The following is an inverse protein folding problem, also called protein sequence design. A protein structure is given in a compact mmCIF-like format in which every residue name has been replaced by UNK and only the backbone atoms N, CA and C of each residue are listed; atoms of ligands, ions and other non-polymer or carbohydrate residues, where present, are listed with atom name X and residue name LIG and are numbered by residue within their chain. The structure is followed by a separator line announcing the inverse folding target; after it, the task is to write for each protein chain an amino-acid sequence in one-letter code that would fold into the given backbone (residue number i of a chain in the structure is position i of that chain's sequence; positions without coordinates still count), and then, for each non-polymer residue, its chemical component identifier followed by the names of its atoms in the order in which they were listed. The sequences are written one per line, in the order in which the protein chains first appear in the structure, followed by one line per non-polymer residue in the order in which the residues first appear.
data_IF_664211187539
#
_entry.id   IF_664211187539
#
_cell.length_a   1.000
_cell.length_b   1.000
_cell.length_c   1.000
_cell.angle_alpha   90.00
_cell.angle_beta   90.00
_cell.angle_gamma   90.00
#
_symmetry.space_group_name_H-M   'P 1'
#
loop_
_entity.id
_entity.type
_entity.pdbx_description
1 polymer ?
#
# COMPACT_ATOMS: atom_id res chain seq x y z
N UNK A 1 13.06 -18.57 -27.98
CA UNK A 1 12.15 -18.84 -26.64
C UNK A 1 12.59 -17.66 -25.68
N UNK A 2 11.27 -16.97 -25.54
CA UNK A 2 11.15 -16.16 -24.64
C UNK A 2 11.17 -16.43 -23.06
N UNK A 3 10.22 -17.47 -22.75
CA UNK A 3 10.01 -17.54 -21.77
C UNK A 3 10.67 -19.25 -21.21
N UNK A 4 11.65 -19.96 -20.13
CA UNK A 4 12.46 -20.67 -19.89
C UNK A 4 11.75 -21.62 -18.72
N UNK A 5 11.32 -22.75 -18.39
CA UNK A 5 11.31 -23.74 -17.25
C UNK A 5 11.96 -23.85 -16.44
N UNK A 6 12.13 -23.61 -15.26
CA UNK A 6 12.99 -23.87 -14.38
C UNK A 6 12.17 -24.58 -13.13
N UNK A 7 13.50 -24.97 -12.01
CA UNK A 7 12.98 -25.76 -10.84
C UNK A 7 11.73 -24.52 -9.72
N UNK A 8 12.17 -23.23 -10.15
CA UNK A 8 11.46 -22.47 -9.20
C UNK A 8 10.34 -21.81 -10.32
N UNK A 9 9.84 -22.14 -11.56
CA UNK A 9 8.76 -21.78 -12.09
C UNK A 9 9.25 -21.46 -13.60
N UNK A 10 8.23 -20.34 -14.30
CA UNK A 10 8.68 -20.10 -15.30
C UNK A 10 9.64 -18.84 -15.62
N UNK A 11 10.32 -18.63 -15.88
CA UNK A 11 11.54 -17.13 -15.80
C UNK A 11 11.42 -16.77 -17.37
N UNK A 12 11.48 -15.20 -17.54
CA UNK A 12 12.13 -14.55 -18.99
C UNK A 12 13.54 -15.15 -18.85
N UNK A 13 13.68 -15.42 -20.56
CA UNK A 13 15.11 -15.57 -21.21
C UNK A 13 15.61 -14.35 -21.26
N UNK A 14 17.23 -13.85 -21.53
CA UNK A 14 17.63 -13.10 -21.92
C UNK A 14 16.80 -12.06 -22.91
N UNK A 15 16.40 -13.04 -24.03
CA UNK A 15 15.72 -12.41 -25.02
C UNK A 15 13.81 -11.87 -24.88
N UNK A 16 13.66 -12.70 -23.95
CA UNK A 16 12.97 -12.05 -22.94
C UNK A 16 12.35 -11.23 -22.66
N UNK A 17 13.24 -10.84 -21.45
CA UNK A 17 14.07 -9.37 -20.79
C UNK A 17 14.15 -8.01 -21.66
N UNK A 18 14.67 -8.92 -22.93
CA UNK A 18 14.82 -7.51 -23.73
C UNK A 18 13.59 -7.32 -24.72
N UNK A 19 12.61 -8.03 -25.16
CA UNK A 19 11.35 -7.82 -25.51
C UNK A 19 10.74 -7.49 -24.48
N UNK A 20 10.53 -7.72 -23.58
CA UNK A 20 9.39 -7.13 -22.31
C UNK A 20 8.47 -5.34 -22.37
N UNK A 21 9.83 -4.73 -22.49
CA UNK A 21 9.37 -3.21 -22.83
C UNK A 21 7.66 -2.96 -24.16
N UNK A 22 8.81 -3.81 -25.42
CA UNK A 22 8.02 -3.97 -26.60
C UNK A 22 6.51 -4.44 -26.28
N UNK A 23 6.34 -5.58 -25.73
CA UNK A 23 5.39 -6.09 -25.91
C UNK A 23 4.40 -5.78 -24.77
N UNK A 24 4.97 -5.02 -23.61
CA UNK A 24 4.07 -4.21 -22.91
C UNK A 24 3.61 -2.76 -23.61
N UNK A 25 4.72 -1.66 -24.38
CA UNK A 25 3.85 -0.53 -25.30
C UNK A 25 3.11 -1.55 -26.10
N UNK A 26 2.91 -2.64 -26.57
CA UNK A 26 1.73 -3.67 -27.50
C UNK A 26 0.50 -3.15 -26.78
N UNK A 27 0.67 -4.03 -25.39
CA UNK A 27 -0.59 -3.77 -24.59
C UNK A 27 -0.83 -3.02 -24.48
N UNK A 28 -0.56 -1.89 -23.82
CA UNK A 28 -0.89 -0.43 -23.51
C UNK A 28 -1.47 0.23 -24.74
N UNK A 29 -0.45 0.40 -25.97
CA UNK A 29 -1.35 0.48 -27.55
C UNK A 29 -2.83 0.07 -27.50
N UNK A 30 -2.93 -1.58 -27.17
CA UNK A 30 -4.25 -2.08 -27.27
C UNK A 30 -5.40 -1.70 -26.08
N UNK A 31 -4.98 -1.17 -25.04
CA UNK A 31 -5.61 -0.75 -24.02
C UNK A 31 -6.49 0.25 -24.85
N UNK A 32 -5.19 1.64 -24.82
CA UNK A 32 -6.01 2.77 -25.40
C UNK A 32 -6.95 2.68 -26.61
N UNK A 33 -6.39 1.83 -27.49
CA UNK A 33 -7.71 1.61 -28.52
C UNK A 33 -8.44 0.99 -28.09
N UNK A 34 -9.07 0.29 -26.91
CA UNK A 34 -9.99 -0.24 -26.51
C UNK A 34 -10.57 0.64 -25.60
N UNK A 35 -9.98 2.04 -24.95
CA UNK A 35 -10.77 2.84 -24.31
C UNK A 35 -11.16 3.69 -25.48
N UNK A 36 -10.93 3.91 -26.62
CA UNK A 36 -11.21 4.98 -27.50
C UNK A 36 -12.82 4.48 -28.18
N UNK A 37 -12.94 3.17 -28.42
CA UNK A 37 -13.61 2.37 -28.63
C UNK A 37 -14.82 2.47 -28.17
N UNK A 38 -14.87 2.38 -26.56
CA UNK A 38 -15.53 2.55 -25.88
C UNK A 38 -16.41 3.83 -25.84
N UNK A 39 -14.78 4.84 -25.68
CA UNK A 39 -15.47 6.80 -25.79
C UNK A 39 -16.47 6.56 -26.97
N UNK A 40 -16.14 5.94 -28.11
CA UNK A 40 -16.98 6.12 -29.50
C UNK A 40 -18.47 5.65 -29.44
N UNK A 41 -17.78 4.59 -28.86
CA UNK A 41 -20.09 3.83 -28.17
C UNK A 41 -20.67 4.48 -27.48
N UNK A 42 -20.05 5.64 -26.37
CA UNK A 42 -20.94 5.82 -25.84
C UNK A 42 -21.15 5.34 -24.39
N UNK A 43 -19.95 4.40 -24.16
CA UNK A 43 -20.08 3.27 -23.14
C UNK A 43 -19.04 3.94 -22.37
N UNK A 44 -19.60 4.41 -21.54
CA UNK A 44 -18.30 4.27 -20.35
C UNK A 44 -18.76 3.65 -19.41
N UNK A 45 -17.95 2.24 -19.86
CA UNK A 45 -18.49 1.20 -19.25
C UNK A 45 -16.91 0.13 -18.97
N UNK A 46 -16.12 0.09 -18.07
CA UNK A 46 -14.71 -1.01 -18.00
C UNK A 46 -14.41 -1.02 -16.46
N UNK A 47 -12.96 -1.19 -16.14
CA UNK A 47 -12.70 -1.89 -14.69
C UNK A 47 -11.65 -1.39 -14.35
N UNK A 48 -11.52 -0.50 -13.63
CA UNK A 48 -10.30 -0.04 -12.94
C UNK A 48 -9.47 -0.78 -11.82
N UNK A 49 -8.37 -1.18 -12.10
CA UNK A 49 -8.12 -2.20 -10.82
C UNK A 49 -6.91 -1.21 -10.36
N UNK A 50 -7.33 -1.09 -8.66
CA UNK A 50 -6.29 -0.22 -8.26
C UNK A 50 -5.61 -0.49 -7.03
N UNK A 51 -4.05 -0.30 -6.90
CA UNK A 51 -3.25 -1.16 -6.03
C UNK A 51 -3.22 0.10 -4.68
N UNK A 52 -3.63 -0.59 -3.70
CA UNK A 52 -3.99 0.03 -2.50
C UNK A 52 -3.27 -0.99 -1.21
N UNK A 53 -3.49 -0.12 -0.09
CA UNK A 53 -3.32 -0.60 1.11
C UNK A 53 -4.33 -0.49 2.12
N UNK A 54 -3.86 -0.59 3.41
CA UNK A 54 -5.77 -1.08 4.37
C UNK A 54 -6.11 0.30 4.43
N UNK A 55 -5.35 1.61 5.11
CA UNK A 55 -6.03 2.67 5.23
C UNK A 55 -6.50 3.75 4.17
N UNK A 56 -5.95 3.22 2.69
CA UNK A 56 -6.46 3.92 1.72
C UNK A 56 -7.56 3.48 1.20
N UNK A 57 -7.71 2.23 1.36
CA UNK A 57 -9.07 1.17 1.12
C UNK A 57 -10.33 1.55 1.58
N UNK A 58 -9.97 2.11 2.87
CA UNK A 58 -10.61 2.49 4.25
C UNK A 58 -11.14 3.88 3.99
N UNK A 59 -10.90 4.37 4.21
CA UNK A 59 -11.09 5.77 4.02
C UNK A 59 -10.83 6.73 2.90
N UNK A 60 -10.27 6.42 2.00
CA UNK A 60 -9.72 7.22 0.80
C UNK A 60 -11.30 6.63 -0.09
N UNK A 61 -10.55 5.77 -0.93
CA UNK A 61 -11.34 5.00 -2.16
C UNK A 61 -13.14 4.69 -1.74
N UNK A 62 -13.72 4.50 -0.76
CA UNK A 62 -14.95 4.85 -0.44
C UNK A 62 -15.70 6.00 -1.21
N UNK A 63 -15.19 7.07 -0.25
CA UNK A 63 -15.32 8.50 -1.17
C UNK A 63 -15.20 8.35 -2.24
N UNK A 64 -13.61 8.49 -2.94
CA UNK A 64 -12.97 8.45 -4.76
C UNK A 64 -14.31 7.55 -5.15
N UNK A 65 -14.26 6.93 -4.95
CA UNK A 65 -15.76 5.64 -5.77
C UNK A 65 -16.65 6.11 -5.98
N UNK A 66 -17.39 6.56 -4.65
CA UNK A 66 -18.66 7.45 -5.01
C UNK A 66 -19.00 8.71 -5.69
N UNK A 67 -18.18 9.42 -5.53
CA UNK A 67 -17.96 10.69 -6.30
C UNK A 67 -17.57 9.90 -7.70
N UNK A 68 -16.71 10.00 -8.05
CA UNK A 68 -16.96 9.43 -9.52
C UNK A 68 -17.75 8.57 -10.09
N UNK A 69 -18.22 7.38 -9.50
CA UNK A 69 -19.27 6.71 -9.86
C UNK A 69 -21.05 8.09 -10.52
N UNK A 70 -20.78 8.97 -9.98
CA UNK A 70 -21.80 9.90 -10.65
C UNK A 70 -21.75 10.32 -12.16
N UNK A 71 -20.29 10.32 -12.15
CA UNK A 71 -20.24 11.07 -13.92
C UNK A 71 -19.96 9.56 -14.92
N UNK A 72 -19.53 8.34 -14.23
CA UNK A 72 -18.75 7.03 -14.57
C UNK A 72 -19.80 6.14 -13.94
N UNK A 73 -20.98 5.92 -14.42
CA UNK A 73 -21.51 4.62 -13.87
C UNK A 73 -21.49 3.42 -13.91
N UNK A 74 -20.89 3.06 -15.14
CA UNK A 74 -20.84 1.79 -15.84
C UNK A 74 -19.11 1.28 -15.69
N UNK A 75 -18.39 2.49 -14.88
CA UNK A 75 -17.57 1.75 -14.73
C UNK A 75 -17.10 1.09 -13.18
N UNK A 76 -16.54 -0.52 -13.02
CA UNK A 76 -16.32 -1.59 -11.98
C UNK A 76 -14.84 -1.01 -11.44
N UNK A 77 -14.56 -1.35 -10.23
CA UNK A 77 -13.61 -1.03 -9.72
C UNK A 77 -13.20 -2.80 -9.13
N UNK A 78 -11.81 -2.85 -8.95
CA UNK A 78 -10.95 -4.13 -8.26
C UNK A 78 -9.92 -3.35 -7.34
N UNK A 79 -9.86 -3.78 -6.27
CA UNK A 79 -8.35 -3.77 -5.50
C UNK A 79 -7.67 -4.54 -4.81
N UNK A 80 -6.77 -4.04 -5.31
CA UNK A 80 -5.48 -4.89 -4.97
C UNK A 80 -4.53 -4.27 -3.73
N UNK A 81 -4.54 -5.31 -2.21
CA UNK A 81 -3.74 -4.66 -1.21
C UNK A 81 -2.60 -5.35 -1.13
N UNK A 82 -1.88 -4.66 -0.73
CA UNK A 82 -0.47 -4.64 -0.99
C UNK A 82 0.29 -3.79 -0.32
N UNK A 83 1.34 -4.11 0.03
CA UNK A 83 2.61 -2.76 0.26
C UNK A 83 3.02 -1.99 -0.62
N UNK A 84 3.42 -1.36 -0.50
CA UNK A 84 4.42 0.04 -1.57
C UNK A 84 5.38 -0.53 -2.55
N UNK A 85 5.60 -2.00 -1.75
CA UNK A 85 6.78 -2.39 -3.13
C UNK A 85 5.88 -3.08 -4.09
N UNK A 86 4.79 -3.86 -3.83
CA UNK A 86 4.13 -4.78 -4.66
C UNK A 86 3.20 -4.14 -5.36
N UNK A 87 2.56 -2.89 -4.73
CA UNK A 87 1.61 -1.85 -5.52
C UNK A 87 2.70 -1.05 -6.68
N UNK A 88 4.08 -0.34 -6.78
CA UNK A 88 4.70 0.01 -7.53
C UNK A 88 5.10 -1.59 -8.57
N UNK A 89 5.38 -2.88 -7.88
CA UNK A 89 5.70 -4.07 -9.05
C UNK A 89 4.57 -3.88 -9.66
N UNK A 90 3.38 -3.71 -9.24
CA UNK A 90 1.65 -4.09 -9.79
C UNK A 90 2.01 -2.81 -10.82
N UNK A 91 2.29 -1.76 -10.98
CA UNK A 91 2.07 -0.56 -11.90
C UNK A 91 2.67 -0.96 -12.77
N UNK A 92 4.53 -1.15 -12.83
CA UNK A 92 4.83 -1.66 -13.53
C UNK A 92 4.51 -2.69 -14.29
N UNK A 93 3.73 -3.60 -14.31
CA UNK A 93 4.14 -4.93 -14.39
C UNK A 93 2.42 -4.88 -15.35
N UNK A 94 1.75 -3.35 -15.22
CA UNK A 94 0.21 -3.00 -15.68
C UNK A 94 -0.70 -3.61 -15.30
N UNK A 95 -0.42 -4.73 -14.02
CA UNK A 95 -1.88 -5.33 -12.93
C UNK A 95 -2.76 -4.09 -12.27
N UNK A 96 -2.60 -3.39 -12.36
CA UNK A 96 -3.33 -1.94 -11.46
C UNK A 96 -2.85 -1.09 -12.92
N UNK A 97 -4.08 -0.16 -12.88
CA UNK A 97 -4.01 1.29 -13.72
C UNK A 97 -3.10 2.04 -13.05
N UNK A 98 -4.16 2.26 -11.44
CA UNK A 98 -3.45 3.57 -10.57
C UNK A 98 -3.21 3.02 -9.14
N UNK A 99 -2.48 3.35 -8.58
CA UNK A 99 -2.38 2.87 -6.65
C UNK A 99 -1.79 4.22 -6.30
N UNK A 100 -2.28 4.13 -4.97
CA UNK A 100 -1.80 5.16 -3.45
C UNK A 100 -0.02 4.40 -3.06
N UNK A 101 0.86 5.12 -2.58
CA UNK A 101 1.89 5.08 -2.71
C UNK A 101 2.82 6.09 -1.58
N UNK A 102 4.03 5.83 -0.79
CA UNK A 102 4.29 6.77 0.01
C UNK A 102 5.47 7.19 -0.95
N UNK A 103 5.51 8.29 -0.54
CA UNK A 103 6.81 9.46 -1.48
C UNK A 103 8.33 9.02 -0.78
N UNK A 104 9.10 9.63 -1.62
CA UNK A 104 9.15 9.49 -3.28
C UNK A 104 8.69 7.78 -3.28
N UNK A 105 7.99 8.18 -4.52
CA UNK A 105 8.17 6.96 -5.29
C UNK A 105 8.80 6.80 -6.13
N UNK A 106 9.55 5.51 -7.08
CA UNK A 106 10.19 5.30 -7.96
C UNK A 106 9.98 6.52 -9.08
N UNK A 107 11.09 6.96 -9.99
CA UNK A 107 10.94 7.41 -10.63
C UNK A 107 10.30 7.28 -12.27
N UNK A 108 10.06 5.74 -12.46
CA UNK A 108 9.31 5.25 -13.32
C UNK A 108 7.81 5.67 -13.59
N UNK A 109 7.42 6.23 -12.45
CA UNK A 109 6.26 6.48 -12.25
C UNK A 109 5.76 7.65 -12.08
N UNK A 110 4.43 8.03 -12.94
CA UNK A 110 4.02 9.47 -13.16
C UNK A 110 3.27 9.47 -11.46
N UNK A 111 3.50 10.34 -10.35
CA UNK A 111 2.93 10.50 -9.28
C UNK A 111 2.60 11.91 -8.81
N UNK A 112 1.70 12.06 -8.57
CA UNK A 112 0.73 13.10 -7.57
C UNK A 112 0.42 12.90 -6.09
N UNK A 113 0.90 14.24 -5.32
CA UNK A 113 0.95 14.14 -3.67
C UNK A 113 -0.15 14.66 -3.61
N UNK A 114 -1.09 13.38 -2.76
CA UNK A 114 -2.30 13.75 -1.92
C UNK A 114 -2.68 14.28 -0.89
N UNK A 115 -1.73 13.43 0.43
CA UNK A 115 -1.77 14.30 1.04
C UNK A 115 -0.69 13.71 2.70
N UNK A 116 0.03 14.28 3.28
CA UNK A 116 0.77 13.78 4.76
C UNK A 116 0.34 13.22 5.57
N UNK A 117 0.33 12.15 5.87
CA UNK A 117 0.18 11.38 7.10
C UNK A 117 1.27 11.42 8.08
N UNK A 118 0.71 11.16 9.69
CA UNK A 118 1.72 10.92 10.87
C UNK A 118 1.66 9.95 11.55
N UNK A 119 3.03 9.52 11.67
CA UNK A 119 2.88 7.98 12.75
C UNK A 119 2.30 8.62 13.78
N UNK A 120 1.94 7.84 14.29
CA UNK A 120 1.43 8.40 16.06
C UNK A 120 1.19 6.80 16.98
N UNK A 121 1.55 7.04 18.03
CA UNK A 121 1.29 6.06 19.30
C UNK A 121 0.30 5.37 19.51
N UNK A 122 -0.03 4.30 19.38
CA UNK A 122 -1.15 3.94 19.91
C UNK A 122 -1.30 2.77 21.22
N UNK A 123 -1.84 2.93 22.20
CA UNK A 123 -1.61 2.66 23.39
C UNK A 123 -2.90 2.22 23.91
N UNK A 124 -3.17 0.99 24.41
CA UNK A 124 -4.38 0.77 25.36
C UNK A 124 -4.95 2.20 26.57
N UNK A 125 -6.36 2.21 26.46
CA UNK A 125 -7.26 3.25 27.39
C UNK A 125 -6.28 3.61 28.44
N UNK A 126 -6.08 2.55 29.61
CA UNK A 126 -5.48 2.95 30.60
C UNK A 126 -4.00 2.88 30.92
N UNK A 127 -3.14 2.33 30.07
CA UNK A 127 -2.17 2.94 29.96
C UNK A 127 -1.41 3.64 30.71
N UNK A 128 -0.17 3.94 31.39
CA UNK A 128 0.46 4.77 32.28
C UNK A 128 0.71 6.01 31.24
N UNK A 129 1.61 5.88 29.74
CA UNK A 129 2.18 6.00 29.06
C UNK A 129 0.73 7.51 28.40
N UNK A 130 -0.64 7.12 28.00
CA UNK A 130 -1.28 7.65 27.62
C UNK A 130 -2.36 8.85 28.67
N UNK A 131 -2.32 8.22 30.04
CA UNK A 131 -2.39 9.54 30.73
C UNK A 131 -2.19 10.69 31.01
N UNK A 132 -0.71 11.01 31.00
CA UNK A 132 0.16 11.92 30.50
C UNK A 132 -0.66 13.32 29.91
N UNK A 133 -1.12 12.89 28.89
CA UNK A 133 -1.67 13.93 28.11
C UNK A 133 -0.75 14.28 27.55
N UNK A 134 0.30 14.20 27.04
CA UNK A 134 1.73 14.44 26.51
C UNK A 134 1.68 13.33 25.39
N UNK A 135 2.85 14.45 24.58
CA UNK A 135 3.25 13.41 23.36
C UNK A 135 4.28 12.01 23.91
N UNK A 136 4.26 10.77 23.53
CA UNK A 136 4.57 9.98 24.00
C UNK A 136 6.34 9.45 23.57
N UNK A 137 7.62 9.91 24.24
CA UNK A 137 8.78 9.84 23.75
C UNK A 137 9.07 8.39 23.07
N UNK A 138 9.62 7.76 21.77
CA UNK A 138 9.69 7.19 21.26
C UNK A 138 10.77 5.74 21.98
N UNK A 139 11.14 6.68 22.72
CA UNK A 139 12.40 5.56 23.51
C UNK A 139 11.92 4.91 25.23
N UNK A 140 10.27 5.70 25.48
CA UNK A 140 9.57 4.99 26.56
C UNK A 140 8.57 3.22 25.72
N UNK A 141 8.48 3.83 24.08
CA UNK A 141 7.46 3.19 23.14
C UNK A 141 8.29 1.49 23.28
N UNK A 142 9.68 2.20 22.96
CA UNK A 142 10.95 0.99 22.74
C UNK A 142 10.98 -0.07 24.00
N UNK A 143 10.39 0.23 25.16
CA UNK A 143 10.17 -0.42 26.26
C UNK A 143 9.17 -1.33 26.48
N UNK A 144 8.13 -0.88 25.82
CA UNK A 144 6.61 -1.42 26.08
C UNK A 144 7.21 -2.91 25.50
N UNK A 145 5.94 -3.65 25.60
CA UNK A 145 5.79 -4.70 24.87
C UNK A 145 5.48 -4.49 23.11
N UNK A 146 5.90 -4.21 22.78
CA UNK A 146 5.43 -3.41 21.09
C UNK A 146 4.75 -4.50 20.19
N UNK A 147 4.08 -4.15 19.31
CA UNK A 147 3.90 -5.01 18.32
C UNK A 147 3.99 -4.00 16.82
N UNK A 148 4.72 -4.72 15.86
CA UNK A 148 5.35 -4.31 14.72
C UNK A 148 4.69 -4.43 13.76
N UNK A 149 4.12 -3.13 13.09
CA UNK A 149 3.83 -3.36 11.28
C UNK A 149 4.22 -3.54 10.24
N UNK A 150 5.23 -4.71 9.98
CA UNK A 150 5.57 -5.03 8.95
C UNK A 150 5.16 -6.28 8.19
N UNK A 151 5.87 -6.16 6.50
CA UNK A 151 5.82 -7.10 5.45
C UNK A 151 7.09 -7.47 4.91
N UNK A 152 7.76 -8.79 5.17
CA UNK A 152 8.90 -8.79 4.21
C UNK A 152 9.68 -7.88 4.12
N UNK A 153 9.96 -6.83 4.85
CA UNK A 153 11.35 -5.43 4.90
C UNK A 153 10.73 -4.73 6.05
N UNK A 154 11.89 -3.90 6.00
CA UNK A 154 11.68 -2.66 6.97
C UNK A 154 10.46 -1.46 6.66
N UNK A 155 9.62 -1.59 7.64
CA UNK A 155 8.89 -0.74 8.02
C UNK A 155 9.03 0.83 8.46
N UNK A 156 8.03 1.80 8.12
CA UNK A 156 8.55 3.18 8.42
C UNK A 156 8.83 3.12 10.19
N UNK A 157 8.16 2.80 11.16
CA UNK A 157 8.20 1.95 12.26
C UNK A 157 9.88 1.27 13.11
N UNK A 158 9.76 0.72 12.31
CA UNK A 158 11.12 0.35 11.88
C UNK A 158 12.37 1.00 11.58
N UNK A 159 12.45 1.73 10.94
CA UNK A 159 13.11 2.91 10.43
C UNK A 159 13.18 3.88 11.29
N UNK A 160 11.75 3.98 11.60
CA UNK A 160 12.30 5.06 12.94
C UNK A 160 12.81 4.79 14.34
N UNK A 161 12.43 3.80 14.41
CA UNK A 161 13.51 3.05 15.95
C UNK A 161 15.21 3.12 15.26
N UNK A 162 15.29 2.58 14.42
CA UNK A 162 16.69 2.90 13.86
C UNK A 162 17.84 4.12 13.82
N UNK A 163 16.21 5.29 13.42
CA UNK A 163 17.12 6.80 13.56
C UNK A 163 17.28 7.25 14.73
N UNK A 164 16.23 6.41 15.50
CA UNK A 164 16.74 7.02 17.23
C UNK A 164 17.90 6.27 18.00
N UNK A 165 18.40 5.27 17.22
CA UNK A 165 19.10 4.18 17.94
C UNK A 165 18.54 3.36 18.95
N UNK A 166 17.22 3.05 18.71
CA UNK A 166 16.40 2.42 19.52
C UNK A 166 15.79 1.08 19.11
N UNK A 167 15.91 0.04 20.23
CA UNK A 167 15.33 -1.40 19.93
C UNK A 167 14.05 -2.03 20.69
N UNK A 168 13.02 -1.91 19.58
CA UNK A 168 11.54 -2.02 20.49
C UNK A 168 11.55 -3.47 20.51
N UNK A 169 10.75 -3.98 22.15
CA UNK A 169 10.74 -5.15 22.88
C UNK A 169 9.74 -5.72 21.70
N UNK A 170 9.90 -6.09 20.22
CA UNK A 170 8.77 -6.39 19.09
C UNK A 170 8.01 -7.90 20.33
N UNK A 171 6.87 -8.34 20.21
CA UNK A 171 6.46 -9.22 20.64
C UNK A 171 5.76 -9.95 19.38
N UNK A 172 5.33 -8.97 18.78
CA UNK A 172 4.16 -9.63 17.58
C UNK A 172 4.75 -8.69 16.29
N UNK A 173 4.46 -9.38 14.94
CA UNK A 173 4.60 -8.77 14.11
C UNK A 173 3.68 -9.26 13.14
N UNK A 174 2.82 -8.59 12.63
CA UNK A 174 1.73 -8.76 11.78
C UNK A 174 1.82 -7.46 10.51
N UNK A 175 1.25 -7.53 9.19
CA UNK A 175 1.03 -6.31 8.20
C UNK A 175 -0.80 -5.69 8.07
N UNK A 176 -1.47 -6.48 9.56
CA UNK A 176 -2.76 -6.24 9.28
C UNK A 176 -2.97 -4.66 10.50
N UNK A 177 -3.18 -3.74 10.04
CA UNK A 177 -3.80 -2.55 11.02
C UNK A 177 -4.57 -2.51 11.68
N UNK A 178 -5.26 -3.45 11.27
CA UNK A 178 -6.68 -3.61 12.26
C UNK A 178 -6.08 -4.85 13.43
N UNK A 179 -5.49 -6.23 12.98
CA UNK A 179 -5.02 -6.66 13.99
C UNK A 179 -4.26 -6.41 15.08
N UNK A 180 -3.37 -5.08 14.89
CA UNK A 180 -2.67 -4.14 15.55
C UNK A 180 -3.40 -3.22 16.33
N UNK A 181 -4.60 -2.74 15.67
CA UNK A 181 -5.19 -1.88 16.94
C UNK A 181 -6.34 -3.19 18.04
N UNK A 182 -6.74 -4.07 17.12
CA UNK A 182 -7.60 -5.13 18.46
C UNK A 182 -6.78 -5.58 19.50
N UNK A 183 -5.24 -6.08 19.26
CA UNK A 183 -4.22 -6.43 19.63
C UNK A 183 -4.18 -5.19 21.31
N UNK A 184 -3.81 -4.09 20.69
CA UNK A 184 -3.42 -2.91 21.47
C UNK A 184 -5.22 -2.77 22.41
N UNK A 185 -5.92 -3.02 21.58
CA UNK A 185 -7.19 -2.60 22.75
C UNK A 185 -7.57 -3.69 23.68
N UNK A 186 -7.12 -5.06 23.54
CA UNK A 186 -7.07 -5.93 24.72
C UNK A 186 -5.81 -6.13 25.34
N UNK A 187 -5.25 -4.80 25.46
CA UNK A 187 -3.88 -4.76 26.46
C UNK A 187 -2.64 -5.56 26.13
N UNK A 188 -2.34 -6.14 24.82
CA UNK A 188 -1.50 -7.23 24.84
C UNK A 188 -0.18 -6.40 24.74
N UNK A 189 0.19 -4.99 24.07
CA UNK A 189 1.15 -3.93 23.96
C UNK A 189 0.88 -2.32 23.43
N UNK A 190 1.89 -1.84 22.95
CA UNK A 190 1.59 -0.28 22.27
C UNK A 190 2.50 -1.24 20.79
N UNK A 191 1.83 0.28 20.07
CA UNK A 191 2.05 -0.03 18.28
C UNK A 191 2.56 1.75 18.00
N UNK A 192 2.93 1.95 17.01
CA UNK A 192 2.62 3.19 16.35
C UNK A 192 2.44 2.69 14.94
N UNK A 193 1.15 3.42 14.31
CA UNK A 193 0.29 3.69 12.92
C UNK A 193 0.51 4.79 12.43
N UNK A 194 -0.17 4.88 11.32
CA UNK A 194 -0.36 5.76 10.52
C UNK A 194 -1.79 6.54 11.27
N UNK A 195 -2.10 7.45 11.06
CA UNK A 195 -2.95 8.09 11.76
C UNK A 195 -4.18 7.93 10.54
N UNK A 196 -3.69 7.61 9.13
CA UNK A 196 -5.16 7.43 8.41
C UNK A 196 -5.67 6.04 8.48
N UNK A 197 -5.18 5.53 9.49
CA UNK A 197 -6.35 4.30 9.92
C UNK A 197 -7.12 4.24 11.23
N UNK A 198 -6.56 5.61 12.03
CA UNK A 198 -7.84 5.80 13.09
C UNK A 198 -9.12 6.69 12.56
#
# INVERSE_FOLDING_TARGET
TLLERGRSGVNLTSDGMHLLPFVRNVCEAQWRLQEQVGELKGVHSGLIRIGTFSSAATHWLPRIVREFRKDYPGIDYEFLLGDYSEIENWLFEGRVECGFLRLPANPGLESRFLERDELVAILPLDHTLARSGKDVPIAELAREPFMLLEKGGKSEVSQLFEAHALRPLVRFTTWDDYSIMSMVENGLGVSILPRLIL
#
